data_IF_964991034137
#
_entry.id   IF_964991034137
#
_cell.length_a   1.000
_cell.length_b   1.000
_cell.length_c   1.000
_cell.angle_alpha   90.00
_cell.angle_beta   90.00
_cell.angle_gamma   90.00
#
_symmetry.space_group_name_H-M   'P 1'
#
loop_
_entity.id
_entity.type
_entity.pdbx_description
1 polymer ?
#
# COMPACT_ATOMS: atom_id res chain seq x y z
N UNK A 1 -1.61 6.16 -21.39
CA UNK A 1 -1.44 4.30 -20.85
C UNK A 1 -0.17 3.66 -20.48
N UNK A 2 0.30 3.62 -19.60
CA UNK A 2 1.22 3.25 -18.94
C UNK A 2 0.77 1.49 -18.09
N UNK A 3 1.81 0.94 -18.39
CA UNK A 3 2.05 -0.62 -17.57
C UNK A 3 1.98 -0.24 -15.73
N UNK A 4 1.43 -1.19 -15.27
CA UNK A 4 1.57 -0.67 -13.47
C UNK A 4 1.03 -2.17 -12.64
N UNK A 5 2.18 -2.68 -12.36
CA UNK A 5 2.58 -3.90 -11.44
C UNK A 5 2.33 -3.76 -10.53
N UNK A 6 1.42 -4.52 -9.77
CA UNK A 6 0.70 -4.69 -8.40
C UNK A 6 0.34 -5.96 -8.30
N UNK A 7 -0.03 -6.25 -6.46
CA UNK A 7 -0.70 -7.24 -6.02
C UNK A 7 -1.98 -7.35 -5.54
N UNK A 8 -2.06 -7.87 -5.60
CA UNK A 8 -4.12 -8.06 -5.14
C UNK A 8 -3.99 -9.42 -4.17
N UNK A 9 -4.15 -9.32 -3.25
CA UNK A 9 -4.26 -10.71 -2.42
C UNK A 9 -6.39 -11.10 -1.73
N UNK A 10 -6.39 -12.17 -1.93
CA UNK A 10 -7.43 -12.63 -1.66
C UNK A 10 -8.20 -13.26 -0.90
N UNK A 11 -9.69 -13.39 -0.50
CA UNK A 11 -10.18 -14.10 -0.21
C UNK A 11 -11.47 -14.65 -0.28
N UNK A 12 -11.80 -15.88 0.64
CA UNK A 12 -13.06 -16.39 -0.63
C UNK A 12 -12.65 -17.63 -1.22
N UNK A 13 -11.55 -17.63 -1.62
CA UNK A 13 -10.82 -18.72 -2.58
C UNK A 13 -9.37 -18.89 -1.77
N UNK A 14 -9.16 -20.22 -2.29
CA UNK A 14 -8.00 -21.22 -2.07
C UNK A 14 -7.51 -21.84 -3.54
N UNK A 15 -6.20 -22.24 -2.52
CA UNK A 15 -5.58 -23.30 -3.94
C UNK A 15 -6.61 -24.21 -4.57
N UNK A 16 -6.79 -25.00 -3.72
CA UNK A 16 -8.00 -25.48 -4.24
C UNK A 16 -9.56 -25.71 -4.46
N UNK A 17 -9.69 -24.17 -5.01
CA UNK A 17 -11.04 -23.63 -5.73
C UNK A 17 -11.14 -23.95 -7.42
N UNK A 18 -11.95 -24.88 -7.44
CA UNK A 18 -12.10 -25.72 -8.78
C UNK A 18 -11.95 -24.49 -10.05
N UNK A 19 -11.73 -24.61 -10.66
CA UNK A 19 -11.84 -23.39 -12.24
C UNK A 19 -11.32 -21.94 -11.73
N UNK A 20 -10.38 -21.80 -10.50
CA UNK A 20 -9.92 -20.85 -10.02
C UNK A 20 -9.18 -19.77 -11.72
N UNK A 21 -8.45 -21.06 -12.18
CA UNK A 21 -7.37 -19.82 -13.24
C UNK A 21 -8.44 -19.71 -14.22
N UNK A 22 -9.40 -20.49 -14.76
CA UNK A 22 -10.03 -20.71 -16.04
C UNK A 22 -11.22 -19.20 -15.76
N UNK A 23 -12.16 -19.01 -14.68
CA UNK A 23 -13.08 -17.76 -13.92
C UNK A 23 -12.21 -16.96 -14.37
N UNK A 24 -11.27 -16.65 -13.41
CA UNK A 24 -10.60 -15.16 -13.56
C UNK A 24 -10.05 -14.77 -14.57
N UNK A 25 -9.27 -16.06 -15.45
CA UNK A 25 -9.05 -15.57 -16.83
C UNK A 25 -10.10 -14.87 -17.51
N UNK A 26 -11.51 -15.56 -17.69
CA UNK A 26 -12.60 -15.19 -18.26
C UNK A 26 -13.07 -14.05 -18.01
N UNK A 27 -12.87 -13.81 -16.48
CA UNK A 27 -13.41 -12.63 -15.67
C UNK A 27 -12.48 -11.28 -16.35
N UNK A 28 -11.56 -11.40 -17.35
CA UNK A 28 -10.61 -10.37 -17.75
C UNK A 28 -9.20 -10.11 -16.27
N UNK A 29 -9.14 -11.04 -15.80
CA UNK A 29 -7.16 -11.15 -15.27
C UNK A 29 -6.20 -12.01 -16.04
N UNK A 30 -6.49 -11.84 -16.96
CA UNK A 30 -5.37 -12.68 -18.18
C UNK A 30 -4.17 -11.75 -18.50
N UNK A 31 -3.99 -10.63 -17.47
CA UNK A 31 -2.58 -10.33 -17.64
C UNK A 31 -2.25 -9.87 -15.95
N UNK A 32 -3.04 -11.11 -14.93
CA UNK A 32 -2.36 -11.02 -13.74
C UNK A 32 -1.63 -12.70 -13.83
N UNK A 33 -0.15 -12.86 -12.97
CA UNK A 33 0.34 -14.25 -12.58
C UNK A 33 -0.56 -14.65 -11.24
N UNK A 34 -1.26 -15.95 -11.18
CA UNK A 34 -1.73 -16.14 -9.95
C UNK A 34 -0.64 -17.46 -9.00
N UNK A 35 -0.90 -16.57 -8.14
CA UNK A 35 0.33 -17.21 -7.11
C UNK A 35 -0.31 -17.75 -5.64
N UNK A 36 0.44 -18.29 -5.26
CA UNK A 36 -0.01 -18.93 -3.71
C UNK A 36 1.12 -18.91 -2.73
N UNK A 37 0.48 -18.35 -1.07
CA UNK A 37 1.22 -18.35 -0.44
C UNK A 37 0.84 -19.68 0.45
N UNK A 38 1.02 -21.35 0.88
CA UNK A 38 0.34 -21.94 0.97
C UNK A 38 -1.00 -22.39 0.56
N UNK A 39 -2.01 -22.28 1.03
CA UNK A 39 -3.49 -22.02 0.41
C UNK A 39 -4.05 -20.86 0.21
N UNK A 40 -3.37 -19.70 0.62
CA UNK A 40 -3.88 -18.17 0.17
C UNK A 40 -3.73 -18.01 -1.44
N UNK A 41 -4.23 -17.31 -1.97
CA UNK A 41 -4.21 -17.02 -3.29
C UNK A 41 -3.65 -15.17 -3.57
N UNK A 42 -2.59 -15.15 -4.14
CA UNK A 42 -2.81 -13.46 -4.57
C UNK A 42 -2.11 -13.60 -5.76
N UNK A 43 -2.36 -12.27 -6.79
CA UNK A 43 -2.89 -12.10 -8.09
C UNK A 43 -1.84 -10.99 -8.23
N UNK A 44 -0.50 -11.32 -9.27
CA UNK A 44 0.51 -10.49 -9.36
C UNK A 44 0.12 -9.67 -10.73
N UNK A 45 -0.29 -8.36 -10.89
CA UNK A 45 -0.72 -8.04 -12.48
C UNK A 45 0.15 -7.03 -12.94
N UNK A 46 0.40 -7.12 -14.00
CA UNK A 46 0.94 -6.42 -15.06
C UNK A 46 0.38 -5.58 -15.98
N UNK A 47 -0.61 -4.40 -15.09
CA UNK A 47 -2.01 -4.01 -16.00
C UNK A 47 -1.75 -2.41 -17.17
N UNK A 48 -1.74 -2.88 -18.20
CA UNK A 48 -1.88 -1.43 -18.90
C UNK A 48 -3.54 -0.82 -18.83
N UNK A 49 -2.96 0.78 -17.77
CA UNK A 49 -3.85 1.90 -17.54
C UNK A 49 -4.00 2.74 -17.94
N UNK A 50 -4.44 3.91 -17.41
CA UNK A 50 -4.48 5.63 -17.88
C UNK A 50 -3.54 5.91 -16.20
N UNK A 51 -3.96 5.19 -15.12
CA UNK A 51 -3.53 5.39 -14.18
C UNK A 51 -3.17 4.25 -13.18
N UNK A 52 -2.54 3.96 -12.14
CA UNK A 52 -2.46 3.11 -10.98
C UNK A 52 -3.97 3.07 -10.43
N UNK A 53 -4.89 3.94 -9.79
CA UNK A 53 -6.02 3.67 -9.76
C UNK A 53 -7.16 2.85 -10.96
N UNK A 54 -7.09 3.19 -11.66
CA UNK A 54 -7.66 2.87 -12.51
C UNK A 54 -7.33 1.46 -13.03
N UNK A 55 -6.27 0.75 -12.77
CA UNK A 55 -5.67 -0.60 -12.57
C UNK A 55 -5.67 -1.13 -11.92
N UNK A 56 -5.64 -0.67 -10.72
CA UNK A 56 -6.74 -1.28 -9.18
C UNK A 56 -8.37 -1.58 -9.36
N UNK A 57 -8.94 -0.46 -9.45
CA UNK A 57 -10.29 -0.62 -9.76
C UNK A 57 -10.86 -1.65 -10.70
N UNK A 58 -9.98 -1.42 -12.37
CA UNK A 58 -10.71 -2.54 -12.81
C UNK A 58 -10.32 -3.76 -12.68
N UNK A 59 -8.92 -3.87 -11.70
CA UNK A 59 -8.64 -5.37 -11.77
C UNK A 59 -9.66 -5.94 -10.35
N UNK A 60 -10.15 -5.18 -9.13
CA UNK A 60 -11.02 -5.57 -7.84
C UNK A 60 -11.97 -6.14 -8.63
N UNK A 61 -12.70 -5.16 -9.57
CA UNK A 61 -13.75 -5.15 -10.60
C UNK A 61 -13.67 -6.76 -11.06
N UNK A 62 -13.19 -7.15 -11.78
CA UNK A 62 -12.96 -8.12 -12.56
C UNK A 62 -12.51 -9.59 -11.70
N UNK A 63 -11.80 -9.48 -10.26
CA UNK A 63 -11.97 -10.52 -10.03
C UNK A 63 -13.04 -10.97 -9.22
N UNK A 64 -13.88 -9.46 -8.23
CA UNK A 64 -15.10 -9.79 -7.45
C UNK A 64 -16.07 -9.89 -8.31
N UNK A 65 -16.36 -9.98 -9.60
CA UNK A 65 -17.03 -10.66 -10.48
C UNK A 65 -17.03 -11.77 -11.17
N UNK A 66 -16.09 -12.10 -10.88
CA UNK A 66 -15.56 -13.66 -12.00
C UNK A 66 -16.48 -15.02 -11.30
N UNK A 67 -17.63 -14.66 -10.40
CA UNK A 67 -18.53 -15.36 -9.96
C UNK A 67 -17.85 -17.08 -9.24
N UNK A 68 -16.14 -16.88 -8.72
CA UNK A 68 -15.94 -17.32 -7.97
C UNK A 68 -15.92 -17.44 -6.19
N UNK A 69 -16.93 -16.03 -6.01
CA UNK A 69 -17.15 -15.49 -4.42
C UNK A 69 -15.58 -15.10 -4.27
N UNK A 70 -14.52 -14.78 -4.68
CA UNK A 70 -13.72 -14.11 -4.42
C UNK A 70 -13.66 -12.11 -3.77
N UNK A 71 -12.99 -12.05 -2.96
CA UNK A 71 -12.72 -10.83 -2.67
C UNK A 71 -11.83 -10.46 -2.12
N UNK A 72 -11.27 -8.78 -2.77
CA UNK A 72 -9.69 -8.21 -2.83
C UNK A 72 -9.86 -8.00 -1.19
N UNK A 73 -8.64 -8.52 -0.62
CA UNK A 73 -8.25 -7.91 0.86
C UNK A 73 -7.63 -6.65 1.23
N UNK A 74 -6.51 -6.89 0.37
CA UNK A 74 -5.28 -5.62 -0.26
C UNK A 74 -4.78 -5.46 -1.06
N UNK A 75 -4.13 -4.50 -1.36
CA UNK A 75 -3.11 -4.19 -2.48
C UNK A 75 -2.03 -4.13 -1.91
N UNK A 76 -0.78 -4.63 -2.37
CA UNK A 76 0.72 -4.71 -1.62
C UNK A 76 1.01 -3.87 -2.44
N UNK A 77 2.27 -3.47 -1.95
CA UNK A 77 2.52 -2.91 -0.44
C UNK A 77 2.31 -1.34 0.16
N UNK A 78 1.61 -1.88 1.39
CA UNK A 78 1.42 -0.61 1.94
C UNK A 78 2.21 -0.52 3.38
N UNK A 79 2.88 -1.09 3.72
CA UNK A 79 3.68 -1.52 5.18
C UNK A 79 5.08 -2.40 4.27
N UNK A 80 6.07 -1.71 4.55
CA UNK A 80 7.40 -1.72 4.06
C UNK A 80 8.29 -2.32 5.07
N UNK A 81 9.21 -3.39 5.12
CA UNK A 81 9.94 -3.55 5.69
C UNK A 81 11.63 -2.46 4.90
N UNK A 82 13.11 -2.75 5.55
CA UNK A 82 13.67 -2.50 4.36
C UNK A 82 14.59 -2.80 3.50
N UNK A 83 14.08 -4.42 3.55
CA UNK A 83 14.13 -4.79 1.84
C UNK A 83 13.54 -4.47 0.87
N UNK A 84 12.09 -4.56 1.49
CA UNK A 84 11.25 -4.30 0.25
C UNK A 84 11.35 -2.60 -0.33
N UNK A 85 11.77 -1.51 1.06
CA UNK A 85 12.06 -0.25 0.40
C UNK A 85 13.40 -0.43 -0.48
N UNK A 86 14.05 -1.63 -0.34
CA UNK A 86 15.16 -1.08 -1.22
C UNK A 86 14.79 -1.98 -2.44
N UNK A 87 14.18 -2.81 -2.67
CA UNK A 87 13.71 -3.70 -4.24
C UNK A 87 12.69 -2.49 -4.84
N UNK A 88 12.13 -2.22 -3.88
CA UNK A 88 10.97 -1.07 -4.39
C UNK A 88 11.79 0.27 -5.30
N UNK A 89 12.98 1.16 -4.55
CA UNK A 89 13.77 2.31 -4.87
C UNK A 89 14.93 2.15 -5.57
N UNK A 90 15.41 0.47 -5.96
CA UNK A 90 16.93 0.12 -6.44
C UNK A 90 18.13 0.56 -5.75
N UNK A 91 17.58 0.88 -4.55
CA UNK A 91 18.74 1.05 -3.26
C UNK A 91 19.22 -0.41 -3.04
N UNK A 92 20.22 -0.17 -2.17
CA UNK A 92 20.93 -1.32 -1.46
C UNK A 92 20.27 -1.61 -0.27
N UNK A 93 19.89 -2.71 0.23
CA UNK A 93 19.73 -2.86 1.53
C UNK A 93 20.94 -2.46 2.42
N UNK A 94 22.16 -2.33 2.27
CA UNK A 94 22.49 -1.42 3.72
C UNK A 94 22.22 0.05 3.90
N UNK A 95 22.08 0.44 2.09
CA UNK A 95 22.02 2.00 1.84
C UNK A 95 20.83 2.61 2.81
N UNK A 96 19.61 1.72 2.33
CA UNK A 96 18.05 1.84 3.17
C UNK A 96 19.04 2.15 5.02
N UNK A 97 19.48 1.23 4.86
CA UNK A 97 19.89 1.12 6.43
C UNK A 97 20.47 1.75 7.35
N UNK A 98 21.27 2.49 6.87
CA UNK A 98 22.24 3.57 6.63
C UNK A 98 21.48 5.04 6.91
N UNK A 99 20.47 4.99 6.10
CA UNK A 99 19.59 6.54 5.87
C UNK A 99 18.71 6.16 7.51
N UNK A 100 18.32 4.99 7.85
CA UNK A 100 17.01 4.94 9.24
C UNK A 100 17.60 5.06 10.50
N UNK A 101 19.35 4.81 10.24
CA UNK A 101 20.26 4.39 11.53
C UNK A 101 20.68 5.92 11.66
N UNK A 102 20.34 7.32 10.27
CA UNK A 102 20.72 8.18 10.56
C UNK A 102 22.83 8.67 10.40
N UNK A 103 23.01 7.81 9.67
CA UNK A 103 24.72 7.66 9.62
C UNK A 103 24.45 8.17 7.91
N UNK A 104 23.64 8.46 6.80
CA UNK A 104 23.62 8.91 5.86
C UNK A 104 22.29 9.85 6.14
N UNK A 105 22.21 11.26 5.28
CA UNK A 105 21.46 12.01 5.10
C UNK A 105 21.09 12.61 6.28
N UNK A 106 20.06 13.43 6.15
CA UNK A 106 19.25 14.63 7.46
C UNK A 106 19.39 13.73 8.99
N UNK A 107 19.03 12.76 9.23
CA UNK A 107 18.87 11.69 10.31
C UNK A 107 17.66 11.59 10.64
N UNK A 108 16.32 12.42 10.36
CA UNK A 108 15.36 12.19 10.40
C UNK A 108 14.11 11.47 9.65
N UNK A 109 14.81 9.94 9.21
CA UNK A 109 14.01 8.98 8.29
C UNK A 109 12.87 8.74 9.11
N UNK A 110 11.91 8.31 8.55
CA UNK A 110 10.66 7.65 9.13
C UNK A 110 10.53 6.95 10.38
N UNK A 111 9.55 7.50 10.91
CA UNK A 111 9.27 5.96 11.94
C UNK A 111 8.78 4.42 12.27
N UNK A 112 9.08 3.15 12.38
CA UNK A 112 8.22 2.53 12.06
C UNK A 112 6.90 2.40 12.55
N UNK A 113 5.97 1.79 11.78
CA UNK A 113 4.48 2.16 12.68
C UNK A 113 3.88 0.79 12.85
N UNK A 114 4.19 -0.05 12.59
CA UNK A 114 4.20 -1.29 13.25
C UNK A 114 5.16 -2.16 13.55
N UNK A 115 4.93 -3.57 14.21
CA UNK A 115 5.91 -4.22 14.95
C UNK A 115 7.30 -3.51 15.20
N UNK A 116 7.15 -2.48 15.79
CA UNK A 116 8.20 -2.20 16.46
C UNK A 116 8.73 -2.25 17.78
N UNK A 117 7.99 -3.89 18.48
CA UNK A 117 8.57 -4.41 19.44
C UNK A 117 9.27 -5.69 18.85
N UNK A 118 9.76 -5.85 17.47
CA UNK A 118 9.94 -7.44 16.96
C UNK A 118 11.08 -6.92 16.38
N UNK A 119 11.58 -7.93 15.22
CA UNK A 119 13.12 -7.85 14.83
C UNK A 119 13.06 -7.15 13.34
N UNK A 120 11.63 -7.19 13.21
CA UNK A 120 11.22 -7.21 11.61
C UNK A 120 10.26 -5.50 11.49
N UNK A 121 10.76 -4.70 12.25
CA UNK A 121 9.70 -3.20 11.92
C UNK A 121 9.19 -3.05 10.74
N UNK A 122 7.75 -2.54 10.61
CA UNK A 122 7.89 -2.03 9.33
C UNK A 122 6.72 -0.52 9.03
N UNK A 123 7.09 -0.01 8.15
CA UNK A 123 7.32 1.86 7.73
C UNK A 123 6.00 1.86 6.61
N UNK A 124 5.33 2.85 6.84
CA UNK A 124 4.36 3.24 6.19
C UNK A 124 5.13 3.42 4.74
N UNK A 125 4.70 2.76 3.31
CA UNK A 125 5.61 3.33 2.20
C UNK A 125 5.27 4.39 1.59
N UNK A 126 4.31 5.17 1.86
CA UNK A 126 4.06 6.20 1.15
C UNK A 126 4.57 7.73 1.88
N UNK A 127 4.74 7.17 3.58
CA UNK A 127 5.51 8.29 4.05
C UNK A 127 7.10 7.84 3.96
N UNK A 128 7.55 6.97 3.44
CA UNK A 128 8.91 6.50 3.55
C UNK A 128 8.86 7.14 1.95
N UNK A 129 8.37 7.08 0.74
CA UNK A 129 8.53 7.49 -0.14
C UNK A 129 8.38 9.20 -0.56
N UNK A 130 7.12 10.01 0.10
CA UNK A 130 7.63 11.32 0.17
C UNK A 130 9.12 11.69 0.94
N UNK A 131 9.31 10.93 1.88
CA UNK A 131 10.66 11.09 2.34
C UNK A 131 11.76 11.34 1.30
N UNK A 132 12.16 10.06 1.23
CA UNK A 132 13.10 9.80 0.10
C UNK A 132 12.71 11.06 -1.57
N UNK A 133 11.51 11.19 -1.39
CA UNK A 133 11.39 12.24 -2.63
C UNK A 133 11.89 13.54 -2.49
N UNK A 134 11.43 14.10 -1.39
CA UNK A 134 12.27 15.67 -0.45
C UNK A 134 13.46 15.60 -0.13
N UNK A 135 14.19 14.23 0.09
CA UNK A 135 15.82 14.33 0.05
C UNK A 135 16.53 13.88 -1.14
N UNK A 136 15.51 14.40 -2.19
CA UNK A 136 16.44 14.02 -3.84
C UNK A 136 16.60 12.58 -4.40
N UNK A 137 16.12 11.55 -3.42
CA UNK A 137 16.75 10.34 -3.33
C UNK A 137 15.39 9.69 -4.87
N UNK A 138 14.66 10.31 -5.08
CA UNK A 138 13.25 9.17 -6.18
C UNK A 138 13.27 10.42 -7.18
N UNK A 139 14.40 11.24 -7.68
CA UNK A 139 14.42 11.82 -8.88
C UNK A 139 14.18 11.32 -10.04
N UNK A 140 14.22 10.31 -10.75
CA UNK A 140 14.47 9.45 -11.36
C UNK A 140 12.67 8.66 -10.93
N UNK A 141 12.36 8.49 -10.44
CA UNK A 141 10.92 7.81 -9.68
C UNK A 141 9.78 9.10 -9.46
N UNK A 142 9.55 9.71 -9.79
CA UNK A 142 8.80 10.76 -9.27
C UNK A 142 7.38 10.32 -8.76
N UNK A 143 6.90 9.02 -9.71
CA UNK A 143 5.55 8.17 -9.66
C UNK A 143 5.74 7.50 -8.69
N UNK A 144 6.26 6.53 -7.66
CA UNK A 144 6.45 6.00 -6.57
C UNK A 144 5.91 6.70 -5.53
N UNK A 145 5.98 7.99 -5.38
CA UNK A 145 5.19 8.81 -4.08
C UNK A 145 3.46 8.86 -4.51
N UNK A 146 3.24 8.96 -5.94
CA UNK A 146 2.21 8.39 -5.91
C UNK A 146 1.41 7.39 -6.19
N UNK A 147 2.18 6.21 -6.32
CA UNK A 147 1.56 5.00 -6.60
C UNK A 147 1.30 4.86 -5.10
N UNK A 148 2.64 5.09 -3.92
CA UNK A 148 2.46 4.52 -2.44
C UNK A 148 1.18 5.19 -1.76
N UNK A 149 0.69 6.53 -2.75
CA UNK A 149 -0.46 7.62 -1.73
C UNK A 149 -1.86 6.18 -2.18
N UNK A 150 -1.80 6.19 -3.87
CA UNK A 150 -3.03 5.55 -4.08
C UNK A 150 -2.95 4.16 -3.63
N UNK A 151 -2.10 3.27 -3.27
CA UNK A 151 -1.86 1.94 -2.79
C UNK A 151 -2.29 1.96 -1.22
N UNK A 152 -2.06 3.29 -0.51
CA UNK A 152 -2.49 3.29 0.81
C UNK A 152 -4.21 4.02 0.82
N UNK A 153 -4.33 4.82 0.17
CA UNK A 153 -5.92 4.98 -0.38
C UNK A 153 -7.10 3.57 -0.56
N UNK A 154 -6.61 2.96 -1.43
CA UNK A 154 -7.14 1.78 -1.80
C UNK A 154 -7.47 0.76 -0.37
N UNK A 155 -6.13 0.55 0.04
CA UNK A 155 -6.19 -0.70 1.46
C UNK A 155 -7.16 0.09 2.25
N UNK A 156 -7.17 1.56 2.99
CA UNK A 156 -7.98 2.05 3.53
C UNK A 156 -9.46 2.06 3.26
N UNK A 157 -9.65 2.09 1.89
CA UNK A 157 -11.10 1.51 1.63
C UNK A 157 -11.62 0.18 1.39
N UNK A 158 -10.59 -0.17 0.81
CA UNK A 158 -11.18 -2.08 1.31
C UNK A 158 -10.85 -2.36 2.54
N UNK A 159 -10.53 -2.21 3.57
CA UNK A 159 -10.64 -2.46 4.86
C UNK A 159 -11.92 -1.73 5.50
N UNK A 160 -12.20 -0.50 4.74
CA UNK A 160 -13.47 0.43 5.16
C UNK A 160 -15.16 -0.42 4.63
N UNK A 161 -14.61 -0.82 3.86
CA UNK A 161 -15.92 -1.54 2.70
C UNK A 161 -16.24 -2.83 3.45
N UNK A 162 -15.57 -3.57 4.51
CA UNK A 162 -15.99 -4.87 4.88
C UNK A 162 -15.94 -4.42 7.18
N UNK A 163 -15.97 -3.01 7.08
CA UNK A 163 -16.09 -2.26 8.42
C UNK A 163 -17.90 -2.79 8.86
N UNK A 164 -18.23 -3.19 9.81
CA UNK A 164 -19.63 -4.14 10.37
C UNK A 164 -19.82 -2.00 10.87
N UNK A 165 -19.30 -1.64 11.42
CA UNK A 165 -19.46 -0.33 12.31
C UNK A 165 -18.42 1.08 11.66
N UNK A 166 -19.09 1.17 10.34
CA UNK A 166 -18.27 2.33 9.26
C UNK A 166 -18.61 3.59 9.93
N UNK A 167 -19.91 3.69 10.09
CA UNK A 167 -20.11 5.17 11.12
C UNK A 167 -19.49 5.37 12.21
N UNK A 168 -19.04 4.59 12.73
CA UNK A 168 -18.22 5.13 14.23
C UNK A 168 -16.55 5.42 13.81
N UNK A 169 -16.15 4.55 12.78
CA UNK A 169 -15.15 4.75 12.39
C UNK A 169 -15.10 6.06 12.06
N UNK A 170 -15.89 6.83 11.04
CA UNK A 170 -15.98 7.89 10.69
C UNK A 170 -15.92 9.01 11.69
N UNK A 171 -16.19 8.74 13.17
CA UNK A 171 -16.85 9.71 14.20
C UNK A 171 -15.52 9.65 14.71
N UNK A 172 -14.88 8.47 14.87
CA UNK A 172 -13.45 8.45 15.90
C UNK A 172 -12.62 9.07 14.74
N UNK A 173 -12.57 8.79 13.58
CA UNK A 173 -11.48 9.43 12.37
C UNK A 173 -11.41 11.56 12.57
N UNK A 174 -12.81 11.35 12.63
CA UNK A 174 -13.16 12.83 12.88
C UNK A 174 -12.77 13.66 13.87
N UNK A 175 -12.48 13.10 14.92
CA UNK A 175 -12.34 13.16 16.13
C UNK A 175 -10.92 13.12 16.76
N UNK A 176 -10.44 12.38 16.13
CA UNK A 176 -8.72 12.51 15.35
C UNK A 176 -8.46 13.78 14.92
N UNK A 177 -8.82 13.47 13.44
CA UNK A 177 -8.87 14.78 13.06
C UNK A 177 -8.78 16.53 13.78
N UNK A 178 -10.45 16.30 14.24
CA UNK A 178 -10.54 17.83 15.17
C UNK A 178 -8.96 18.36 15.91
N UNK A 179 -8.66 16.86 17.04
CA UNK A 179 -7.60 17.41 18.07
C UNK A 179 -6.38 17.20 17.71
N UNK A 180 -5.72 16.89 16.24
CA UNK A 180 -4.81 16.78 15.23
C UNK A 180 -4.52 18.41 14.77
N UNK A 181 -5.73 18.74 14.17
CA UNK A 181 -6.16 20.63 13.99
C UNK A 181 -5.80 21.44 14.99
N UNK A 182 -6.46 21.23 16.37
CA UNK A 182 -6.39 21.86 17.74
C UNK A 182 -4.79 22.11 18.17
N UNK A 183 -4.25 21.12 17.66
CA UNK A 183 -3.10 20.72 18.41
C UNK A 183 -1.61 22.04 17.46
N UNK A 184 -1.92 21.80 16.30
CA UNK A 184 -1.08 22.45 15.30
C UNK A 184 -1.51 24.02 15.82
N UNK A 185 -2.95 24.56 15.43
CA UNK A 185 -3.51 25.46 15.53
C UNK A 185 -2.77 26.17 17.41
N UNK A 186 -2.45 25.28 18.03
CA UNK A 186 -1.97 25.76 19.55
C UNK A 186 -0.77 26.00 19.64
N UNK A 187 0.08 25.16 18.51
CA UNK A 187 1.63 25.09 18.32
C UNK A 187 2.36 26.36 17.51
N UNK A 188 1.76 27.04 16.91
CA UNK A 188 1.54 28.39 15.89
C UNK A 188 1.34 28.94 17.19
N UNK A 189 0.38 28.98 17.60
CA UNK A 189 0.43 30.57 18.49
C UNK A 189 1.44 30.32 19.76
N UNK A 190 1.86 29.18 20.20
CA UNK A 190 3.13 29.19 21.00
C UNK A 190 4.58 30.22 20.11
N UNK A 191 4.75 29.55 18.61
CA UNK A 191 6.03 30.15 18.67
C UNK A 191 6.06 31.43 17.64
N UNK A 192 4.72 32.04 17.84
CA UNK A 192 4.96 33.59 17.49
C UNK A 192 5.22 34.47 18.73
N UNK A 193 5.49 33.95 19.88
CA UNK A 193 6.23 34.53 20.80
C UNK A 193 7.56 34.53 21.32
#
# INVERSE_FOLDING_TARGET
>A
VSLYNFTLVLSGVNADTPGLEDALYESGCGDALICFYGKSVYLEFDREAKSLDDAIESAIHHVETSGLGARVESVDSVLVGLSDIADLTHLSRQAVAMLKDGKRGAGDFPNPIQRIKGQSPLWDWAEVANWLQINGRLNHHPELVTNAKALSKWNLALRSSVCDDLLEVESITKKIVDNRQKRAAYADKMNVK
#
